data_IF_247014850253
#
_entry.id   IF_247014850253
#
_cell.length_a   1.000
_cell.length_b   1.000
_cell.length_c   1.000
_cell.angle_alpha   90.00
_cell.angle_beta   90.00
_cell.angle_gamma   90.00
#
_symmetry.space_group_name_H-M   'P 1'
#
loop_
_entity.id
_entity.type
_entity.pdbx_description
1 polymer ?
#
# COMPACT_ATOMS: atom_id res chain seq x y z
N UNK A 1 20.07 -8.44 7.61
CA UNK A 1 20.07 -10.18 7.19
C UNK A 1 18.80 -10.64 7.57
N UNK A 2 17.96 -10.70 8.82
CA UNK A 2 17.31 -11.92 9.47
C UNK A 2 15.82 -11.25 8.37
N UNK A 3 15.40 -9.99 7.95
CA UNK A 3 14.64 -10.54 6.47
C UNK A 3 14.85 -10.78 5.26
N UNK A 4 16.17 -11.01 4.83
CA UNK A 4 16.20 -11.73 3.68
C UNK A 4 16.78 -12.81 3.69
N UNK A 5 16.99 -13.81 5.29
CA UNK A 5 16.85 -15.11 5.41
C UNK A 5 15.07 -15.43 5.66
N UNK A 6 14.48 -14.66 6.25
CA UNK A 6 13.48 -14.78 6.42
C UNK A 6 12.47 -15.34 5.15
N UNK A 7 12.85 -14.17 3.65
CA UNK A 7 12.07 -14.68 2.02
C UNK A 7 12.79 -15.68 2.17
N UNK A 8 13.65 -16.26 2.43
CA UNK A 8 14.12 -17.75 1.66
C UNK A 8 13.19 -18.67 2.23
N UNK A 9 12.21 -18.68 3.68
CA UNK A 9 11.66 -20.08 4.10
C UNK A 9 10.43 -19.67 3.13
N UNK A 10 9.34 -20.63 2.80
CA UNK A 10 8.38 -21.20 2.39
C UNK A 10 7.39 -20.27 2.78
N UNK A 11 7.53 -19.88 4.62
CA UNK A 11 6.32 -18.91 5.08
C UNK A 11 6.53 -17.79 4.10
N UNK A 12 8.00 -17.17 4.22
CA UNK A 12 8.09 -15.93 3.61
C UNK A 12 8.15 -15.62 2.28
N UNK A 13 8.38 -16.91 1.75
CA UNK A 13 7.68 -16.68 -0.33
C UNK A 13 5.87 -16.61 0.02
N UNK A 14 5.38 -17.67 0.71
CA UNK A 14 4.03 -17.07 0.45
C UNK A 14 3.30 -16.15 1.02
N UNK A 15 3.82 -15.66 2.24
CA UNK A 15 3.31 -13.77 2.48
C UNK A 15 3.59 -13.25 1.89
N UNK A 16 5.32 -13.04 1.00
CA UNK A 16 5.78 -12.15 -0.38
C UNK A 16 4.56 -12.05 -2.05
N UNK A 17 4.32 -13.83 -1.83
CA UNK A 17 3.14 -13.82 -3.18
C UNK A 17 1.56 -13.21 -2.53
N UNK A 18 1.35 -13.07 -1.76
CA UNK A 18 0.53 -12.43 -0.94
C UNK A 18 0.00 -10.88 -0.90
N UNK A 19 1.78 -10.31 -0.86
CA UNK A 19 1.81 -9.00 -0.56
C UNK A 19 1.76 -8.34 -1.82
N UNK A 20 2.81 -8.71 -2.99
CA UNK A 20 2.37 -8.47 -4.51
C UNK A 20 1.18 -8.41 -5.02
N UNK A 21 0.57 -9.58 -4.79
CA UNK A 21 -1.11 -8.63 -4.96
C UNK A 21 -1.41 -7.88 -4.16
N UNK A 22 -1.43 -7.59 -3.27
CA UNK A 22 -2.15 -6.40 -1.86
C UNK A 22 -1.97 -5.06 -2.09
N UNK A 23 -0.86 -5.21 -1.12
CA UNK A 23 -0.10 -4.59 -0.58
C UNK A 23 0.98 -3.16 -1.65
N UNK A 24 1.57 -3.70 -2.62
CA UNK A 24 2.74 -3.73 -3.22
C UNK A 24 1.85 -2.95 -4.70
N UNK A 25 0.70 -3.70 -4.92
CA UNK A 25 0.00 -3.15 -6.03
C UNK A 25 -0.56 -1.57 -5.69
N UNK A 26 -1.24 -1.52 -4.30
CA UNK A 26 -1.76 -0.27 -3.87
C UNK A 26 -0.79 0.88 -3.94
N UNK A 27 0.32 0.30 -3.31
CA UNK A 27 1.64 1.44 -3.58
C UNK A 27 1.46 1.82 -4.76
N UNK A 28 1.92 0.68 -5.58
CA UNK A 28 2.00 1.14 -7.30
C UNK A 28 0.89 2.39 -7.50
N UNK A 29 -0.43 2.20 -7.11
CA UNK A 29 -1.02 3.02 -7.65
C UNK A 29 -1.28 4.08 -7.18
N UNK A 30 -1.20 4.49 -5.79
CA UNK A 30 -0.66 5.53 -4.79
C UNK A 30 0.77 6.02 -5.45
N UNK A 31 1.62 5.57 -5.92
CA UNK A 31 3.18 5.88 -6.97
C UNK A 31 2.19 6.84 -8.32
N UNK A 32 1.71 6.44 -8.57
CA UNK A 32 1.10 6.34 -10.24
C UNK A 32 0.20 7.66 -10.40
N UNK A 33 -1.47 7.53 -9.62
CA UNK A 33 -2.06 8.03 -9.50
C UNK A 33 -2.59 8.95 -8.56
N UNK A 34 -1.53 8.82 -7.45
CA UNK A 34 -1.89 9.98 -6.04
C UNK A 34 -0.57 10.72 -6.21
N UNK A 35 0.18 11.46 -6.86
CA UNK A 35 1.24 11.96 -6.97
C UNK A 35 2.60 11.73 -6.00
N UNK A 36 2.56 10.40 -5.79
CA UNK A 36 3.42 9.83 -4.67
C UNK A 36 4.99 9.58 -5.58
N UNK A 37 5.15 9.50 -7.31
CA UNK A 37 6.18 9.46 -7.25
C UNK A 37 7.47 10.75 -7.03
N UNK A 38 7.09 12.09 -7.06
CA UNK A 38 7.51 12.73 -6.30
C UNK A 38 7.19 13.81 -5.07
N UNK A 39 8.18 14.22 -4.52
CA UNK A 39 7.61 15.52 -3.28
C UNK A 39 7.01 16.20 -3.78
N UNK A 40 5.99 16.73 -3.41
CA UNK A 40 4.97 17.66 -4.22
C UNK A 40 5.58 19.35 -3.23
N UNK A 41 5.47 18.62 -1.65
CA UNK A 41 5.67 19.78 -0.96
C UNK A 41 6.52 20.13 0.07
N UNK A 42 7.41 20.85 0.15
CA UNK A 42 9.01 21.44 1.18
C UNK A 42 8.48 20.49 1.96
N UNK A 43 9.50 19.59 2.87
CA UNK A 43 9.49 19.40 4.72
C UNK A 43 8.92 18.02 5.02
N UNK A 44 9.16 17.76 5.73
CA UNK A 44 8.64 16.13 5.65
C UNK A 44 7.54 16.13 6.44
N UNK A 45 7.02 16.80 7.26
CA UNK A 45 5.53 16.91 7.68
C UNK A 45 4.13 17.09 6.84
N UNK A 46 4.54 17.75 5.80
CA UNK A 46 3.78 17.63 4.89
C UNK A 46 3.86 16.89 3.62
N UNK A 47 4.90 16.00 3.21
CA UNK A 47 4.82 15.00 2.29
C UNK A 47 4.28 13.81 3.37
N UNK A 48 4.21 13.66 4.74
CA UNK A 48 4.02 12.60 5.57
C UNK A 48 2.54 13.32 5.16
N UNK A 49 1.72 13.85 5.37
CA UNK A 49 0.15 14.59 5.56
C UNK A 49 -0.44 14.25 4.06
N UNK A 50 0.35 14.25 3.11
CA UNK A 50 -0.03 13.93 1.53
C UNK A 50 -0.27 12.17 1.49
N UNK A 51 0.74 11.72 2.43
CA UNK A 51 0.69 10.33 2.18
C UNK A 51 0.08 9.73 3.20
N UNK A 52 -0.29 10.17 3.98
CA UNK A 52 -1.40 9.52 5.15
C UNK A 52 -3.02 9.79 4.67
N UNK A 53 -2.94 11.04 3.84
CA UNK A 53 -4.79 11.66 3.49
C UNK A 53 -4.74 10.38 2.22
N UNK A 54 -3.41 9.96 1.48
CA UNK A 54 -4.08 9.05 0.12
C UNK A 54 -4.20 8.04 0.66
N UNK A 55 -3.69 7.25 1.83
CA UNK A 55 -3.53 6.14 2.10
C UNK A 55 -5.11 6.07 2.95
N UNK A 56 -5.25 6.50 3.17
CA UNK A 56 -7.07 7.07 3.91
C UNK A 56 -8.07 6.75 2.88
N UNK A 57 -7.76 7.98 1.92
CA UNK A 57 -8.71 7.50 1.03
C UNK A 57 -9.18 6.07 0.11
N UNK A 58 -7.61 5.29 0.15
CA UNK A 58 -7.52 3.92 -0.61
C UNK A 58 -8.19 3.27 0.52
N UNK A 59 -7.65 3.38 1.79
CA UNK A 59 -8.23 2.51 2.74
C UNK A 59 -9.80 2.24 3.04
N UNK A 60 -10.69 3.50 2.99
CA UNK A 60 -11.97 3.86 2.80
C UNK A 60 -12.65 3.00 1.55
N UNK A 61 -12.06 3.28 0.50
CA UNK A 61 -12.18 2.71 -0.63
C UNK A 61 -12.63 1.22 -0.94
N UNK A 62 -10.92 0.81 -0.04
CA UNK A 62 -11.24 -0.63 -0.31
C UNK A 62 -12.55 -1.06 0.69
N UNK A 63 -12.60 -0.37 1.88
CA UNK A 63 -13.53 -1.30 2.88
C UNK A 63 -15.29 -0.71 2.05
N UNK A 64 -15.36 0.32 1.30
CA UNK A 64 -16.55 0.36 0.46
C UNK A 64 -17.02 -0.84 -0.60
N UNK A 65 -15.84 -0.85 -1.22
CA UNK A 65 -15.68 -1.71 -2.10
C UNK A 65 -16.19 -3.46 -1.17
N UNK A 66 -15.42 -4.18 -0.43
CA UNK A 66 -16.02 -5.19 0.30
C UNK A 66 -17.38 -5.15 0.64
N UNK A 67 -17.76 -4.18 1.47
CA UNK A 67 -18.88 -3.82 2.09
C UNK A 67 -20.06 -4.05 0.79
N UNK A 68 -19.79 -3.36 0.04
CA UNK A 68 -20.73 -3.37 -1.24
C UNK A 68 -20.92 -5.07 -2.20
N UNK A 69 -19.74 -5.70 -2.26
CA UNK A 69 -19.81 -6.98 -2.10
C UNK A 69 -20.35 -8.11 -1.49
N UNK A 70 -20.20 -7.79 -0.20
CA UNK A 70 -20.89 -8.47 1.15
C UNK A 70 -22.65 -8.93 0.45
N UNK A 71 -23.55 -7.40 -0.11
CA UNK A 71 -24.36 -7.22 0.28
C UNK A 71 -25.08 -7.69 -0.96
N UNK A 72 -24.29 -8.00 -2.19
CA UNK A 72 -24.97 -8.99 -3.29
C UNK A 72 -24.27 -10.61 -2.98
#
# INVERSE_FOLDING_TARGET
>A
DKARRFMKTEKGKRYYKRRKETVERIFADAKELHGLRYAHYRGLHLVQMQCLMTATAQNIKKIATKLSKVQE
#
